data_IF_860633875755
#
_entry.id   IF_860633875755
#
_cell.length_a   1.000
_cell.length_b   1.000
_cell.length_c   1.000
_cell.angle_alpha   90.00
_cell.angle_beta   90.00
_cell.angle_gamma   90.00
#
_symmetry.space_group_name_H-M   'P 1'
#
loop_
_entity.id
_entity.type
_entity.pdbx_description
1 polymer ?
#
# COMPACT_ATOMS: atom_id res chain seq x y z
N UNK A 1 4.53 -5.81 -14.52
CA UNK A 1 3.02 -5.97 -15.02
C UNK A 1 3.17 -6.67 -13.20
N UNK A 2 1.94 -6.24 -12.34
CA UNK A 2 1.82 -6.91 -10.85
C UNK A 2 1.11 -8.09 -10.80
N UNK A 3 1.63 -8.70 -9.97
CA UNK A 3 1.14 -10.29 -10.19
C UNK A 3 -0.31 -10.23 -9.00
N UNK A 4 -1.04 -11.36 -9.49
CA UNK A 4 -2.44 -11.67 -8.44
C UNK A 4 -1.93 -11.23 -6.97
N UNK A 5 -0.75 -11.68 -6.82
CA UNK A 5 -0.79 -11.81 -4.92
C UNK A 5 -0.36 -10.71 -4.57
N UNK A 6 0.24 -9.84 -5.08
CA UNK A 6 0.41 -8.31 -5.51
C UNK A 6 -0.25 -7.18 -4.72
N UNK A 7 -1.12 -8.01 -5.95
CA UNK A 7 -2.76 -7.49 -6.30
C UNK A 7 -3.81 -7.35 -5.22
N UNK A 8 -4.12 -8.31 -4.90
CA UNK A 8 -4.33 -8.93 -3.75
C UNK A 8 -4.16 -8.13 -2.17
N UNK A 9 -3.21 -8.27 -1.86
CA UNK A 9 -2.16 -7.37 -0.96
C UNK A 9 -2.69 -6.25 -1.24
N UNK A 10 -2.40 -5.28 -2.21
CA UNK A 10 -2.80 -3.96 -2.19
C UNK A 10 -4.97 -3.55 -1.81
N UNK A 11 -5.05 -4.43 -2.30
CA UNK A 11 -6.63 -4.71 -2.05
C UNK A 11 -6.88 -4.53 -0.65
N UNK A 12 -6.08 -5.55 0.39
CA UNK A 12 -6.51 -5.19 1.71
C UNK A 12 -5.85 -4.47 2.55
N UNK A 13 -4.85 -3.31 1.90
CA UNK A 13 -4.21 -2.67 2.17
C UNK A 13 -5.16 -1.29 2.46
N UNK A 14 -5.82 -1.31 1.27
CA UNK A 14 -6.79 0.20 1.37
C UNK A 14 -7.58 0.27 2.56
N UNK A 15 -7.89 -0.57 3.30
CA UNK A 15 -8.55 -0.94 4.61
C UNK A 15 -8.11 -0.04 5.78
N UNK A 16 -6.62 -0.30 5.45
CA UNK A 16 -5.72 0.30 6.52
C UNK A 16 -5.72 2.36 6.40
N UNK A 17 -6.28 2.39 5.25
CA UNK A 17 -6.51 3.62 4.58
C UNK A 17 -7.49 4.38 5.62
N UNK A 18 -8.48 3.93 6.17
CA UNK A 18 -9.32 4.27 7.17
C UNK A 18 -9.26 4.19 8.55
N UNK A 19 -8.86 5.20 9.08
CA UNK A 19 -8.48 5.73 10.22
C UNK A 19 -9.14 4.21 11.60
N UNK A 20 -10.43 4.52 11.31
CA UNK A 20 -11.28 3.72 12.16
C UNK A 20 -11.19 1.92 12.20
N UNK A 21 -10.58 1.04 10.73
CA UNK A 21 -9.99 -0.41 10.82
C UNK A 21 -8.77 -0.40 10.92
N UNK A 22 -8.62 -1.45 11.06
CA UNK A 22 -7.47 -1.90 11.55
C UNK A 22 -6.98 -3.71 11.01
N UNK A 23 -7.57 -4.38 9.28
CA UNK A 23 -7.63 -5.02 9.58
C UNK A 23 -7.07 -5.69 8.39
N UNK A 24 -5.73 -4.49 7.78
CA UNK A 24 -4.93 -4.66 6.64
C UNK A 24 -3.46 -4.50 8.20
N UNK A 25 -2.42 -4.80 7.48
CA UNK A 25 -1.14 -5.50 7.71
C UNK A 25 -0.74 -4.27 8.55
N UNK A 26 -0.80 -2.78 7.89
CA UNK A 26 -0.60 -1.93 8.73
C UNK A 26 -1.31 -1.33 9.21
N UNK A 27 -1.41 -0.32 10.70
CA UNK A 27 -2.17 0.33 11.66
C UNK A 27 -3.32 1.39 10.65
N UNK A 28 -2.03 2.28 9.93
CA UNK A 28 -2.55 3.22 9.02
C UNK A 28 -1.66 3.64 8.06
N UNK A 29 -2.02 4.06 6.71
CA UNK A 29 -1.35 3.86 5.15
C UNK A 29 -1.53 5.67 5.27
N UNK A 30 -0.77 5.81 4.30
CA UNK A 30 -0.45 7.21 4.29
C UNK A 30 0.75 7.18 2.98
N UNK A 31 1.37 8.21 2.69
CA UNK A 31 2.00 8.78 1.66
C UNK A 31 3.69 8.20 1.93
N UNK A 32 4.17 6.86 1.47
CA UNK A 32 5.30 6.23 1.62
C UNK A 32 5.54 4.90 1.66
N UNK A 33 6.92 4.35 1.14
CA UNK A 33 7.22 2.49 0.57
C UNK A 33 6.51 2.27 1.88
N UNK A 34 6.50 1.18 1.05
CA UNK A 34 5.73 -0.20 1.89
C UNK A 34 5.61 -1.47 1.08
N UNK A 35 5.93 -2.63 2.22
CA UNK A 35 6.04 -3.87 1.93
C UNK A 35 4.19 -4.31 1.33
N UNK A 36 4.30 -5.00 0.01
CA UNK A 36 3.34 -6.19 -0.22
C UNK A 36 2.71 -6.70 1.18
N UNK A 37 3.59 -7.29 1.19
CA UNK A 37 3.80 -7.99 2.46
C UNK A 37 5.05 -8.03 3.39
N UNK A 38 4.94 -7.81 5.18
CA UNK A 38 5.16 -7.79 5.82
C UNK A 38 6.43 -8.66 6.52
N UNK A 39 5.69 -9.64 6.10
CA UNK A 39 6.02 -11.02 6.87
C UNK A 39 6.82 -11.97 5.32
N UNK A 40 6.92 -11.38 4.22
CA UNK A 40 7.32 -11.48 2.57
C UNK A 40 8.11 -10.60 2.11
N UNK A 41 9.13 -10.10 2.61
CA UNK A 41 9.87 -9.09 1.72
C UNK A 41 10.04 -9.16 0.39
N UNK A 42 10.40 -10.38 0.03
CA UNK A 42 11.00 -10.95 -1.72
C UNK A 42 9.49 -10.58 -2.51
N UNK A 43 8.52 -10.74 -2.27
CA UNK A 43 7.42 -10.18 -2.96
C UNK A 43 7.51 -8.39 -3.16
N UNK A 44 8.14 -8.07 -2.64
CA UNK A 44 9.01 -6.37 -3.16
C UNK A 44 8.07 -5.38 -2.39
N UNK A 45 7.87 -3.79 -2.75
CA UNK A 45 7.45 -2.83 -2.31
C UNK A 45 6.62 -2.34 -3.61
N UNK A 46 5.73 -1.02 -2.52
CA UNK A 46 5.53 -0.35 -3.87
C UNK A 46 5.07 0.76 -2.49
N UNK A 47 4.92 1.87 -3.71
CA UNK A 47 5.25 3.48 -3.04
C UNK A 47 3.67 3.86 -3.00
N UNK A 48 2.69 4.28 -2.15
CA UNK A 48 1.76 5.01 -1.58
C UNK A 48 2.02 6.82 -2.22
N UNK A 49 1.12 6.86 -3.13
CA UNK A 49 1.43 8.40 -3.70
C UNK A 49 0.53 8.99 -3.35
N UNK A 50 -0.99 9.03 -2.90
CA UNK A 50 -1.57 9.23 -2.41
C UNK A 50 -2.55 8.54 -1.45
N UNK A 51 -3.61 8.86 -0.37
CA UNK A 51 -4.27 8.44 0.36
C UNK A 51 -5.62 9.68 0.15
N UNK A 52 -6.94 8.87 0.13
CA UNK A 52 -8.18 9.41 0.45
C UNK A 52 -8.88 8.63 1.13
N UNK A 53 -9.13 9.66 2.22
CA UNK A 53 -9.91 8.88 3.45
C UNK A 53 -11.39 9.77 3.11
N UNK A 54 -12.53 9.26 2.91
CA UNK A 54 -14.13 9.92 2.64
C UNK A 54 -14.71 9.48 3.88
N UNK A 55 -15.03 9.79 4.94
CA UNK A 55 -15.68 10.02 5.68
C UNK A 55 -16.88 9.82 5.61
N UNK A 56 -17.55 10.63 4.68
CA UNK A 56 -18.56 11.05 4.06
C UNK A 56 -19.33 10.11 3.44
N UNK A 57 -18.71 9.52 2.79
CA UNK A 57 -19.54 8.15 2.20
C UNK A 57 -19.28 6.89 2.08
N UNK A 58 -17.87 6.93 2.73
CA UNK A 58 -17.05 5.48 3.26
C UNK A 58 -16.11 4.98 2.27
N UNK A 59 -15.87 5.63 1.22
CA UNK A 59 -14.91 5.68 -0.16
C UNK A 59 -13.22 5.43 0.76
N UNK A 60 -12.84 4.60 0.12
CA UNK A 60 -11.19 4.49 0.59
C UNK A 60 -10.68 4.66 -0.69
N UNK A 61 -9.52 5.03 -1.21
CA UNK A 61 -8.88 5.14 -2.17
C UNK A 61 -7.17 5.07 -1.89
N UNK A 62 -6.45 4.60 -2.43
CA UNK A 62 -4.90 4.50 -2.93
C UNK A 62 -4.37 4.61 -3.98
N UNK A 63 -3.49 5.24 -4.26
CA UNK A 63 -3.17 5.72 -5.74
C UNK A 63 -1.36 4.86 -5.20
N UNK A 64 -0.93 3.49 -5.83
CA UNK A 64 0.29 3.40 -5.70
C UNK A 64 0.84 3.07 -6.85
N UNK A 65 2.44 2.84 -6.77
CA UNK A 65 3.56 2.43 -7.67
C UNK A 65 4.36 1.45 -7.54
N UNK A 66 4.69 0.49 -7.91
CA UNK A 66 5.87 -0.41 -7.59
C UNK A 66 6.84 0.26 -7.56
N UNK A 67 7.85 -0.49 -6.26
CA UNK A 67 8.82 0.09 -6.46
C UNK A 67 9.99 -1.10 -7.37
N UNK A 68 10.64 -0.38 -8.18
CA UNK A 68 11.55 -1.27 -9.09
C UNK A 68 13.17 -0.65 -8.07
N UNK A 69 13.62 -1.98 -8.11
CA UNK A 69 15.02 -1.66 -7.26
C UNK A 69 16.31 -1.33 -7.85
N UNK A 70 15.88 -1.13 -8.74
CA UNK A 70 16.78 -0.50 -10.12
C UNK A 70 16.59 0.93 -10.17
N UNK A 71 15.48 2.06 -9.25
CA UNK A 71 15.47 3.47 -8.91
C UNK A 71 16.20 3.66 -7.41
N UNK A 72 16.47 2.86 -7.08
CA UNK A 72 17.32 3.75 -5.81
C UNK A 72 18.35 4.99 -6.30
N UNK A 73 18.25 6.08 -6.32
CA UNK A 73 19.54 6.77 -6.55
C UNK A 73 20.80 6.26 -5.78
N UNK A 74 21.81 5.62 -5.95
CA UNK A 74 22.93 5.01 -5.25
C UNK A 74 23.05 6.12 -4.74
N UNK A 75 23.13 6.87 -3.16
CA UNK A 75 24.05 7.96 -2.66
C UNK A 75 25.51 7.54 -2.57
#
# INVERSE_FOLDING_TARGET
MLTEQQYNWLSTQVYSVDSGKNDGQYKTIEKGTYYYDKNNPDLGQYQVLATEDNTSNGMQAMAVAPVKESLLPTL
#
